data_IF_310627828130
#
_entry.id   IF_310627828130
#
_cell.length_a   1.000
_cell.length_b   1.000
_cell.length_c   1.000
_cell.angle_alpha   90.00
_cell.angle_beta   90.00
_cell.angle_gamma   90.00
#
_symmetry.space_group_name_H-M   'P 1'
#
loop_
_entity.id
_entity.type
_entity.pdbx_description
1 polymer ?
#
# COMPACT_ATOMS: atom_id res chain seq x y z
N UNK A 1 20.24 18.63 9.41
CA UNK A 1 18.93 18.53 9.35
C UNK A 1 19.18 17.02 8.91
N UNK A 2 18.65 16.16 10.44
CA UNK A 2 18.68 14.70 10.13
C UNK A 2 17.66 14.38 9.06
N UNK A 3 16.99 14.49 7.75
CA UNK A 3 16.48 13.84 6.93
C UNK A 3 16.37 12.45 7.46
N UNK A 4 15.19 11.99 8.16
CA UNK A 4 14.63 10.58 7.64
C UNK A 4 14.85 10.07 6.60
N UNK A 5 15.39 8.64 5.85
CA UNK A 5 15.29 8.27 4.87
C UNK A 5 13.83 7.67 4.40
N UNK A 6 13.30 8.31 3.57
CA UNK A 6 11.84 7.95 2.85
C UNK A 6 11.69 6.43 2.82
N UNK A 7 12.85 5.71 2.87
CA UNK A 7 12.41 4.35 3.05
C UNK A 7 12.28 3.88 4.34
N UNK A 8 12.68 4.67 5.25
CA UNK A 8 12.29 3.93 6.79
C UNK A 8 10.39 4.65 7.32
N UNK A 9 9.75 5.06 6.33
CA UNK A 9 8.86 5.77 6.49
C UNK A 9 7.84 4.44 6.32
N UNK A 10 7.28 3.94 7.06
CA UNK A 10 5.86 3.13 6.51
C UNK A 10 4.68 3.66 6.26
N UNK A 11 3.74 2.86 7.10
CA UNK A 11 2.60 3.61 6.92
C UNK A 11 1.80 4.45 8.33
N UNK A 12 2.18 5.84 7.97
CA UNK A 12 2.42 6.66 9.48
C UNK A 12 1.07 6.59 9.71
N UNK A 13 -0.06 6.16 9.69
CA UNK A 13 -1.60 6.63 9.94
C UNK A 13 -2.41 5.47 9.21
N UNK A 14 -3.42 5.18 10.10
CA UNK A 14 -4.43 4.18 9.46
C UNK A 14 -5.58 4.83 8.83
N UNK A 15 -5.32 5.45 7.34
CA UNK A 15 -6.14 5.87 6.97
C UNK A 15 -7.47 5.80 6.34
N UNK A 16 -8.35 6.35 7.06
CA UNK A 16 -10.00 6.07 6.60
C UNK A 16 -10.10 6.11 4.74
N UNK A 17 -10.31 4.49 4.08
CA UNK A 17 -10.67 4.22 2.88
C UNK A 17 -12.39 3.79 2.75
N UNK A 18 -12.91 4.55 2.39
CA UNK A 18 -14.63 4.15 2.49
C UNK A 18 -15.07 2.85 1.72
N UNK A 19 -15.95 2.41 2.50
CA UNK A 19 -16.07 1.17 2.40
C UNK A 19 -17.00 1.33 0.83
N UNK A 20 -17.20 0.24 0.42
CA UNK A 20 -17.96 -0.02 -1.07
C UNK A 20 -19.80 -0.07 -0.48
N UNK A 21 -20.45 0.60 -1.10
CA UNK A 21 -21.68 0.52 -0.63
C UNK A 21 -22.45 -0.59 -0.06
N UNK A 22 -22.36 -1.45 -1.22
CA UNK A 22 -22.79 -3.17 -1.23
C UNK A 22 -22.11 -3.85 -0.02
N UNK A 23 -21.19 -3.69 0.87
CA UNK A 23 -20.80 -4.08 1.80
C UNK A 23 -21.09 -3.20 3.16
N UNK A 24 -21.77 -2.34 3.14
CA UNK A 24 -22.85 -2.15 4.78
C UNK A 24 -24.21 -1.91 4.21
N UNK A 25 -25.03 -1.72 5.17
CA UNK A 25 -25.99 -1.98 5.48
C UNK A 25 -26.98 -0.72 4.69
N UNK A 26 -27.93 -0.67 4.20
CA UNK A 26 -28.64 0.39 3.23
C UNK A 26 -28.98 1.89 4.35
N UNK A 27 -29.35 1.32 5.54
CA UNK A 27 -29.68 2.72 6.63
C UNK A 27 -28.70 3.13 6.99
N UNK A 28 -27.40 2.63 6.71
CA UNK A 28 -26.10 3.81 6.76
C UNK A 28 -25.59 3.97 5.74
N UNK A 29 -26.17 3.98 4.58
CA UNK A 29 -25.85 4.81 3.16
C UNK A 29 -25.42 6.03 2.98
N UNK A 30 -26.31 7.21 4.04
CA UNK A 30 -26.52 8.50 4.50
C UNK A 30 -24.91 9.01 4.90
N UNK A 31 -24.81 8.61 5.90
CA UNK A 31 -23.91 8.37 6.88
C UNK A 31 -22.59 8.40 5.65
N UNK A 32 -22.36 6.97 5.33
CA UNK A 32 -20.95 6.83 4.36
C UNK A 32 -20.85 7.95 3.30
N UNK A 33 -22.30 8.44 2.46
CA UNK A 33 -22.22 9.77 1.58
C UNK A 33 -21.24 10.60 2.16
N UNK A 34 -21.93 10.83 3.36
CA UNK A 34 -21.30 12.13 4.09
C UNK A 34 -19.95 12.04 4.54
N UNK A 35 -19.39 10.93 4.82
CA UNK A 35 -18.09 10.74 5.10
C UNK A 35 -17.14 10.74 3.87
N UNK A 36 -17.49 10.58 2.56
CA UNK A 36 -16.72 10.34 1.44
C UNK A 36 -16.80 11.92 0.63
N UNK A 37 -18.00 12.41 1.88
CA UNK A 37 -18.13 13.91 1.06
C UNK A 37 -16.33 14.84 2.14
N UNK A 38 -16.93 14.58 3.49
CA UNK A 38 -15.78 14.55 4.24
C UNK A 38 -14.42 14.21 4.27
N UNK A 39 -14.37 13.15 3.24
CA UNK A 39 -13.11 13.09 3.04
C UNK A 39 -12.56 13.91 1.98
N UNK A 40 -13.16 14.39 0.55
CA UNK A 40 -13.15 15.00 -0.08
C UNK A 40 -12.60 15.76 0.20
N UNK A 41 -13.60 16.98 1.29
CA UNK A 41 -12.97 18.00 1.81
C UNK A 41 -11.24 17.69 2.60
N UNK A 42 -11.35 16.91 3.63
CA UNK A 42 -10.32 16.90 4.08
C UNK A 42 -8.86 16.53 3.23
N UNK A 43 -9.03 15.76 1.67
CA UNK A 43 -8.38 15.87 0.73
C UNK A 43 -8.30 17.10 -0.16
N UNK A 44 -8.65 18.03 0.00
CA UNK A 44 -8.62 19.34 -0.75
C UNK A 44 -7.92 20.34 0.27
N UNK A 45 -8.50 20.29 1.22
CA UNK A 45 -7.39 20.62 2.43
C UNK A 45 -6.04 20.80 2.27
N UNK A 46 -5.93 19.33 2.23
CA UNK A 46 -4.41 18.53 2.27
C UNK A 46 -3.83 18.99 0.72
N UNK A 47 -4.25 18.81 -0.24
CA UNK A 47 -3.96 19.49 -1.48
C UNK A 47 -3.30 20.86 -1.92
N UNK A 48 -4.24 21.85 -1.11
CA UNK A 48 -3.99 23.43 -0.39
C UNK A 48 -2.84 23.47 0.03
N UNK A 49 -3.01 22.88 1.42
CA UNK A 49 -1.61 22.81 2.26
C UNK A 49 -0.42 22.77 1.25
N UNK A 50 -0.24 20.92 0.79
CA UNK A 50 0.60 21.01 -0.12
C UNK A 50 1.32 22.17 -0.93
N UNK A 51 0.46 22.47 -1.77
CA UNK A 51 0.47 23.49 -2.72
C UNK A 51 1.54 25.08 -1.80
N UNK A 52 0.47 25.77 -0.87
CA UNK A 52 0.64 26.35 -0.31
C UNK A 52 2.01 26.13 0.28
N UNK A 53 2.64 25.05 0.83
CA UNK A 53 4.21 25.15 1.37
C UNK A 53 4.69 24.76 0.40
N UNK A 54 5.16 24.02 -0.26
CA UNK A 54 6.07 23.45 -1.38
C UNK A 54 6.23 24.49 -2.52
N UNK A 55 4.89 25.57 -2.96
CA UNK A 55 4.67 25.61 -4.52
C UNK A 55 5.03 24.94 -5.82
N UNK A 56 4.87 23.85 -5.12
CA UNK A 56 4.97 22.36 -6.84
C UNK A 56 3.83 22.63 -7.46
N UNK A 57 3.51 21.87 -8.54
CA UNK A 57 2.93 21.34 -9.43
C UNK A 57 2.29 19.97 -9.25
N UNK A 58 0.98 19.91 -9.18
CA UNK A 58 0.61 18.76 -8.54
C UNK A 58 0.83 17.58 -10.08
N UNK A 59 0.83 16.42 -9.77
CA UNK A 59 1.20 15.57 -10.94
C UNK A 59 0.48 14.18 -10.85
N UNK A 60 -0.83 14.42 -10.43
CA UNK A 60 -0.83 13.32 -9.95
C UNK A 60 -1.01 11.99 -11.50
N UNK A 61 -1.53 12.12 -12.19
CA UNK A 61 -1.49 11.01 -13.00
C UNK A 61 0.34 10.49 -13.02
N UNK A 62 1.21 10.71 -13.32
CA UNK A 62 2.45 10.56 -13.38
C UNK A 62 2.73 9.73 -11.83
N UNK A 63 2.48 10.20 -10.57
CA UNK A 63 2.27 9.46 -8.83
C UNK A 63 1.22 8.26 -9.64
N UNK A 64 0.20 8.42 -9.84
CA UNK A 64 -0.77 7.26 -10.04
C UNK A 64 0.11 5.92 -10.97
N UNK A 65 0.57 6.67 -11.90
CA UNK A 65 1.24 5.11 -12.49
C UNK A 65 2.51 4.63 -12.51
N UNK A 66 3.42 5.43 -11.32
CA UNK A 66 4.37 5.23 -10.73
C UNK A 66 4.18 4.41 -9.22
N UNK A 67 2.72 4.65 -9.55
CA UNK A 67 2.35 3.85 -7.88
C UNK A 67 2.12 2.41 -8.07
N UNK A 68 1.47 1.91 -9.52
CA UNK A 68 1.15 0.89 -10.24
C UNK A 68 2.42 0.15 -10.67
N UNK A 69 3.45 0.69 -11.09
CA UNK A 69 4.58 0.42 -11.53
C UNK A 69 5.38 0.18 -10.21
N UNK A 70 5.33 -0.04 -9.07
CA UNK A 70 6.19 -0.33 -7.73
C UNK A 70 5.41 -1.34 -7.09
N UNK A 71 3.72 -0.74 -7.63
CA UNK A 71 2.93 -2.43 -7.01
C UNK A 71 3.24 -3.27 -7.67
N UNK A 72 3.38 -3.72 -9.29
CA UNK A 72 3.53 -4.69 -10.04
C UNK A 72 5.09 -5.24 -9.53
N UNK A 73 5.81 -4.50 -9.76
CA UNK A 73 7.60 -4.86 -9.50
C UNK A 73 7.43 -5.25 -8.16
N UNK A 74 7.04 -4.88 -7.62
CA UNK A 74 7.01 -5.57 -5.78
C UNK A 74 6.32 -7.31 -6.12
N UNK A 75 5.01 -7.05 -6.37
CA UNK A 75 4.72 -8.43 -6.75
C UNK A 75 5.58 -9.58 -7.27
N UNK A 76 6.15 -8.97 -8.75
CA UNK A 76 7.54 -9.51 -9.57
C UNK A 76 8.21 -10.15 -8.80
N UNK A 77 8.86 -9.18 -8.15
CA UNK A 77 9.93 -9.71 -7.58
C UNK A 77 10.15 -10.99 -6.46
N UNK A 78 8.65 -10.25 -5.90
CA UNK A 78 8.55 -11.47 -4.68
C UNK A 78 8.34 -12.84 -4.96
N UNK A 79 7.81 -12.73 -6.42
CA UNK A 79 7.22 -14.04 -6.96
C UNK A 79 8.63 -14.75 -7.65
N UNK A 80 9.54 -14.21 -8.12
CA UNK A 80 10.90 -14.39 -8.46
C UNK A 80 11.21 -15.02 -7.45
N UNK A 81 11.45 -14.30 -6.03
CA UNK A 81 12.41 -14.35 -4.63
C UNK A 81 11.52 -16.04 -4.57
N UNK A 82 10.46 -16.28 -4.44
CA UNK A 82 10.14 -17.34 -4.03
C UNK A 82 10.03 -18.94 -5.31
N UNK A 83 10.63 -18.22 -6.18
CA UNK A 83 11.29 -20.01 -7.30
C UNK A 83 12.59 -20.08 -6.86
N UNK A 84 13.59 -19.11 -6.28
CA UNK A 84 15.04 -19.15 -6.24
C UNK A 84 15.17 -20.01 -5.01
N UNK A 85 16.82 -20.89 -5.11
CA UNK A 85 17.09 -21.80 -3.66
C UNK A 85 16.48 -20.70 -2.70
N UNK A 86 16.48 -21.28 -1.31
CA UNK A 86 16.12 -20.39 0.11
C UNK A 86 17.39 -19.81 0.87
N UNK A 87 18.50 -20.02 0.32
CA UNK A 87 19.50 -19.33 0.40
C UNK A 87 19.96 -18.02 0.07
N UNK A 88 19.35 -17.79 -1.10
CA UNK A 88 19.43 -16.61 -2.61
C UNK A 88 17.88 -15.53 -1.95
N UNK A 89 17.35 -16.24 -1.79
CA UNK A 89 15.84 -15.81 -1.37
C UNK A 89 15.72 -14.34 -0.95
N UNK A 90 16.49 -14.13 0.29
CA UNK A 90 16.27 -12.84 1.12
C UNK A 90 17.85 -11.88 0.52
N UNK A 91 18.54 -12.49 0.42
CA UNK A 91 19.59 -11.33 -0.74
C UNK A 91 18.81 -10.91 -1.55
N UNK A 92 18.14 -11.45 -2.55
CA UNK A 92 17.26 -11.18 -3.95
C UNK A 92 15.86 -10.15 -3.11
N UNK A 93 15.61 -10.19 -2.34
CA UNK A 93 14.51 -9.44 -2.24
C UNK A 93 15.11 -8.73 -1.71
N UNK A 94 15.96 -8.28 -0.48
CA UNK A 94 16.76 -6.96 -0.26
C UNK A 94 17.47 -6.03 -1.27
N UNK A 95 18.28 -7.02 -2.49
CA UNK A 95 18.89 -5.86 -3.25
C UNK A 95 17.67 -5.41 -4.38
N UNK A 96 16.41 -6.18 -4.66
CA UNK A 96 15.61 -6.22 -5.98
C UNK A 96 14.58 -5.20 -5.26
N UNK A 97 14.45 -4.64 -4.35
CA UNK A 97 12.88 -4.07 -3.72
C UNK A 97 14.18 -2.79 -2.88
N UNK A 98 15.55 -2.55 -3.09
CA UNK A 98 15.51 -1.57 -2.53
C UNK A 98 15.24 -0.13 -3.64
N UNK A 99 15.07 0.97 -2.98
CA UNK A 99 14.76 2.21 -3.79
C UNK A 99 13.04 1.67 -4.61
N UNK A 100 12.67 0.41 -4.08
CA UNK A 100 11.04 -0.17 -5.10
C UNK A 100 10.05 0.42 -3.48
N UNK A 101 10.32 -0.55 -2.67
CA UNK A 101 9.47 -0.52 -1.61
C UNK A 101 10.27 -0.27 0.19
N UNK A 102 9.03 0.21 0.94
CA UNK A 102 9.74 0.67 2.48
C UNK A 102 10.31 -0.85 3.03
N UNK A 103 11.43 -0.07 3.80
CA UNK A 103 12.02 -0.61 4.82
C UNK A 103 10.70 -2.33 5.59
N UNK A 104 9.55 -1.44 6.27
CA UNK A 104 8.94 -2.98 6.30
C UNK A 104 7.73 -4.03 5.62
N UNK A 105 7.98 -2.99 4.57
CA UNK A 105 7.61 -3.73 3.32
C UNK A 105 8.86 -4.91 2.98
N UNK A 106 9.82 -4.38 2.74
CA UNK A 106 10.91 -5.37 2.36
C UNK A 106 10.92 -6.63 3.58
N UNK A 107 11.06 -6.04 5.14
CA UNK A 107 10.96 -7.38 6.27
C UNK A 107 9.69 -7.93 5.99
N UNK A 108 8.98 -7.40 5.86
CA UNK A 108 7.79 -8.46 5.78
C UNK A 108 7.60 -9.79 4.46
N UNK A 109 7.85 -8.80 3.59
CA UNK A 109 8.23 -10.02 2.41
C UNK A 109 9.39 -10.75 2.38
N UNK A 110 10.49 -10.10 3.31
CA UNK A 110 11.53 -11.08 3.57
C UNK A 110 11.09 -12.14 4.17
N UNK A 111 10.33 -12.06 5.16
CA UNK A 111 10.05 -13.38 6.41
C UNK A 111 8.70 -14.16 5.65
N UNK A 112 8.13 -13.82 4.68
CA UNK A 112 7.43 -14.52 4.16
C UNK A 112 7.71 -15.63 2.82
N UNK A 113 8.99 -14.89 2.03
CA UNK A 113 9.46 -15.86 1.21
C UNK A 113 10.25 -16.84 1.42
N UNK A 114 10.29 -16.71 3.25
CA UNK A 114 11.45 -17.83 3.97
C UNK A 114 10.54 -18.86 4.11
N UNK A 115 9.47 -18.70 4.19
CA UNK A 115 8.44 -19.78 5.03
C UNK A 115 7.63 -20.54 3.49
N UNK A 116 8.02 -19.91 2.41
CA UNK A 116 7.46 -20.61 0.93
C UNK A 116 7.78 -21.82 1.05
N UNK A 117 7.27 -23.05 0.37
CA UNK A 117 7.65 -24.47 0.65
C UNK A 117 8.50 -24.43 -0.59
N UNK A 118 9.58 -25.03 -0.17
CA UNK A 118 10.83 -26.02 -0.78
C UNK A 118 10.03 -26.48 -2.48
N UNK A 119 10.64 -26.61 -3.70
CA UNK A 119 10.95 -27.06 -4.82
C UNK A 119 9.23 -26.59 -5.32
N UNK A 120 8.37 -25.82 -4.93
CA UNK A 120 7.33 -24.85 -5.85
C UNK A 120 8.23 -23.72 -5.99
N UNK A 121 7.27 -23.10 -7.26
CA UNK A 121 7.98 -21.93 -7.98
C UNK A 121 6.39 -21.70 -7.75
N UNK A 122 6.56 -20.17 -7.92
CA UNK A 122 5.59 -18.88 -7.86
C UNK A 122 5.97 -18.32 -9.18
N UNK A 123 5.03 -17.94 -10.28
CA UNK A 123 4.50 -16.90 -11.00
C UNK A 123 3.68 -16.05 -10.69
N UNK A 124 3.43 -14.57 -10.76
CA UNK A 124 2.90 -13.58 -10.81
C UNK A 124 3.02 -13.07 -12.22
N UNK A 125 1.78 -13.04 -12.37
CA UNK A 125 1.54 -12.12 -14.02
C UNK A 125 0.26 -10.74 -14.04
N UNK A 126 0.34 -9.63 -14.25
CA UNK A 126 -0.65 -8.79 -14.35
C UNK A 126 -1.33 -8.89 -15.59
N UNK A 127 -2.46 -9.20 -15.50
CA UNK A 127 -3.06 -9.25 -16.92
C UNK A 127 -3.57 -8.25 -17.22
N UNK A 128 -4.29 -7.63 -16.42
CA UNK A 128 -5.22 -6.60 -16.95
C UNK A 128 -5.24 -5.01 -15.86
N UNK A 129 -4.84 -3.92 -16.05
CA UNK A 129 -5.61 -2.93 -14.68
C UNK A 129 -7.48 -2.53 -15.19
N UNK A 130 -8.18 -2.83 -14.89
CA UNK A 130 -10.01 -2.74 -14.77
C UNK A 130 -9.87 -1.57 -14.77
N UNK A 131 -9.61 -0.70 -13.95
CA UNK A 131 -9.78 0.98 -13.81
C UNK A 131 -8.63 1.61 -13.59
N UNK A 132 -8.88 2.69 -14.21
CA UNK A 132 -8.11 3.84 -13.68
C UNK A 132 -7.62 3.84 -12.55
N UNK A 133 -6.64 3.96 -12.03
CA UNK A 133 -5.81 4.42 -10.88
C UNK A 133 -6.70 5.21 -10.13
N UNK A 134 -7.08 4.71 -8.71
CA UNK A 134 -7.73 6.39 -8.25
C UNK A 134 -6.97 6.93 -7.35
N UNK A 135 -6.74 7.78 -6.68
CA UNK A 135 -6.10 8.56 -5.49
C UNK A 135 -7.08 9.22 -4.51
N UNK A 136 -6.83 8.33 -3.14
CA UNK A 136 -8.22 7.78 -2.83
C UNK A 136 -8.12 8.91 -1.09
N UNK A 137 -6.47 9.03 -0.94
CA UNK A 137 -6.14 9.88 0.30
C UNK A 137 -4.72 10.45 0.48
N UNK A 138 -4.54 11.99 0.60
CA UNK A 138 -3.42 12.53 0.23
C UNK A 138 -3.19 13.34 1.31
N UNK A 139 -1.85 12.84 1.71
CA UNK A 139 -1.73 13.57 2.95
C UNK A 139 -0.19 14.18 3.28
N UNK A 140 -0.07 14.96 3.63
CA UNK A 140 1.02 15.93 3.40
C UNK A 140 1.58 15.49 5.38
N UNK A 141 3.10 15.51 5.36
CA UNK A 141 3.84 15.09 6.31
C UNK A 141 4.46 16.66 6.48
N UNK A 142 4.38 16.62 7.77
CA UNK A 142 5.39 18.34 7.80
C UNK A 142 6.60 17.35 8.80
N UNK A 143 7.41 18.44 8.48
CA UNK A 143 8.64 18.55 8.94
C UNK A 143 9.13 18.98 10.20
N UNK A 144 10.47 19.42 11.31
CA UNK A 144 10.22 20.13 12.60
C UNK A 144 9.45 21.79 12.52
N UNK A 145 9.61 22.44 10.98
CA UNK A 145 9.31 23.63 10.98
C UNK A 145 7.75 24.07 10.25
N UNK A 146 6.71 22.53 10.59
CA UNK A 146 5.44 22.61 10.02
C UNK A 146 5.53 22.97 8.97
N UNK A 147 7.05 22.37 7.61
CA UNK A 147 6.55 22.67 6.81
C UNK A 147 6.82 21.15 5.80
N UNK A 148 5.69 20.91 5.03
CA UNK A 148 5.25 19.77 3.73
C UNK A 148 7.01 18.62 3.73
N UNK A 149 6.94 18.24 4.39
CA UNK A 149 8.74 17.47 3.99
C UNK A 149 8.47 16.46 3.09
N UNK A 150 6.96 15.43 3.38
CA UNK A 150 6.51 14.19 2.65
C UNK A 150 5.52 14.44 2.31
N UNK A 151 4.72 12.97 1.37
CA UNK A 151 3.49 13.38 1.12
C UNK A 151 3.22 11.67 1.48
N UNK A 152 1.98 11.20 2.34
CA UNK A 152 1.73 9.76 2.10
C UNK A 152 0.21 9.89 1.73
N UNK A 153 0.34 9.41 0.35
CA UNK A 153 -0.99 9.14 -0.01
C UNK A 153 -1.16 7.34 -0.41
N UNK A 154 -2.70 7.56 -0.55
CA UNK A 154 -3.26 6.15 -0.92
C UNK A 154 -3.87 5.91 -2.48
N UNK A 155 -3.49 4.88 -3.15
CA UNK A 155 -4.21 5.18 -4.85
C UNK A 155 -4.75 3.54 -4.34
N UNK A 156 -6.32 3.79 -4.87
CA UNK A 156 -6.65 2.18 -5.15
C UNK A 156 -6.58 2.12 -6.48
N UNK A 157 -6.38 0.43 -6.99
CA UNK A 157 -5.89 -0.24 -8.25
C UNK A 157 -6.71 -1.30 -8.03
N UNK A 158 -7.50 -1.16 -9.21
CA UNK A 158 -8.08 -2.38 -9.72
C UNK A 158 -7.72 -3.42 -10.63
N UNK A 159 -7.21 -4.45 -10.68
CA UNK A 159 -6.26 -5.28 -11.68
C UNK A 159 -6.98 -6.50 -11.38
N UNK A 160 -6.56 -7.53 -12.55
CA UNK A 160 -7.10 -9.03 -13.39
C UNK A 160 -5.15 -9.31 -12.96
N UNK A 161 -5.02 -10.19 -11.72
CA UNK A 161 -4.35 -10.74 -11.35
C UNK A 161 -4.05 -12.07 -12.20
N UNK A 162 -3.26 -12.98 -12.35
CA UNK A 162 -3.11 -14.31 -12.32
C UNK A 162 -1.14 -15.26 -11.17
N UNK A 163 -1.90 -15.73 -10.42
CA UNK A 163 -0.62 -16.83 -9.91
C UNK A 163 -0.54 -17.93 -10.45
N UNK A 164 0.32 -18.33 -10.70
CA UNK A 164 0.79 -19.71 -11.15
C UNK A 164 1.43 -20.52 -9.94
N UNK A 165 1.29 -21.67 -9.45
CA UNK A 165 2.24 -22.45 -8.79
C UNK A 165 2.54 -23.80 -9.70
N UNK A 166 4.05 -23.69 -9.52
CA UNK A 166 4.30 -25.33 -10.31
C UNK A 166 5.22 -25.55 -9.10
N UNK A 167 5.82 -27.18 -8.98
CA UNK A 167 6.60 -27.80 -8.92
C UNK A 167 7.26 -29.33 -9.04
N UNK A 168 7.94 -29.06 -8.79
CA UNK A 168 8.54 -30.80 -9.06
C UNK A 168 7.75 -31.82 -8.55
N UNK A 169 6.90 -31.65 -7.47
CA UNK A 169 5.57 -32.36 -7.02
C UNK A 169 4.35 -32.07 -7.64
N UNK A 170 3.61 -31.37 -8.61
CA UNK A 170 2.55 -31.16 -8.75
C UNK A 170 3.16 -30.54 -10.58
N UNK A 171 2.67 -32.06 -11.10
CA UNK A 171 3.04 -32.35 -12.73
C UNK A 171 2.26 -31.27 -13.56
N UNK A 172 1.17 -30.88 -12.95
CA UNK A 172 0.21 -29.63 -13.69
C UNK A 172 0.18 -28.35 -12.71
N UNK A 173 0.33 -26.76 -13.49
CA UNK A 173 0.67 -26.12 -12.62
C UNK A 173 -0.50 -25.65 -12.50
N UNK A 174 -1.01 -24.93 -11.20
CA UNK A 174 -2.19 -24.20 -10.61
C UNK A 174 -2.37 -23.48 -10.94
N UNK A 175 -3.00 -22.42 -11.90
CA UNK A 175 -3.34 -21.25 -12.03
C UNK A 175 -4.72 -20.82 -11.76
N UNK A 176 -4.38 -19.73 -11.02
CA UNK A 176 -5.81 -18.96 -10.62
C UNK A 176 -5.53 -17.46 -10.74
N UNK A 177 -6.81 -17.24 -11.76
CA UNK A 177 -6.96 -15.74 -12.09
C UNK A 177 -7.73 -15.13 -11.27
N UNK A 178 -7.55 -13.84 -10.77
CA UNK A 178 -8.45 -13.25 -9.68
C UNK A 178 -8.48 -11.75 -10.09
N UNK A 179 -9.50 -11.28 -9.83
CA UNK A 179 -9.74 -9.37 -9.89
C UNK A 179 -9.45 -9.15 -8.51
N UNK A 180 -8.41 -8.35 -8.43
CA UNK A 180 -8.20 -7.41 -6.92
C UNK A 180 -8.55 -6.62 -6.87
N UNK A 181 -8.90 -5.70 -5.68
CA UNK A 181 -8.95 -4.49 -5.35
C UNK A 181 -8.31 -4.18 -4.16
N UNK A 182 -7.05 -3.21 -4.69
CA UNK A 182 -5.72 -3.26 -3.32
C UNK A 182 -5.86 -1.67 -3.68
N UNK A 183 -5.66 -0.84 -1.96
CA UNK A 183 -5.45 0.40 -1.89
C UNK A 183 -3.76 0.15 -0.95
N UNK A 184 -3.42 0.56 -2.16
CA UNK A 184 -2.02 1.02 -1.81
C UNK A 184 -1.52 1.79 -1.30
N UNK A 185 -0.11 2.09 -0.36
CA UNK A 185 0.10 3.12 0.14
C UNK A 185 1.21 4.03 -0.26
N UNK A 186 2.01 4.91 -0.37
CA UNK A 186 3.00 5.09 -0.85
C UNK A 186 3.29 6.13 0.10
N UNK A 187 4.47 6.67 0.17
CA UNK A 187 6.02 8.09 0.71
C UNK A 187 6.20 8.32 -0.52
N UNK A 188 6.10 9.66 -0.53
CA UNK A 188 6.96 10.61 -1.73
C UNK A 188 7.53 11.82 -0.96
N UNK A 189 8.66 12.10 -1.41
CA UNK A 189 9.77 13.26 -1.11
C UNK A 189 9.09 14.43 -2.14
N UNK A 190 8.49 15.44 -2.17
CA UNK A 190 7.80 16.13 -3.35
C UNK A 190 9.80 16.81 -4.11
N UNK A 191 10.28 16.99 -3.24
CA UNK A 191 11.88 18.31 -4.00
C UNK A 191 12.55 17.07 -4.42
N UNK A 192 12.78 15.72 -4.24
CA UNK A 192 13.81 14.58 -5.00
C UNK A 192 12.61 13.94 -5.81
N UNK A 193 11.48 13.94 -5.85
CA UNK A 193 10.61 13.09 -6.48
C UNK A 193 10.43 11.88 -6.35
N UNK A 194 11.33 10.90 -5.44
CA UNK A 194 11.61 9.74 -5.03
C UNK A 194 10.05 9.45 -4.45
N UNK A 195 9.67 8.04 -4.66
CA UNK A 195 8.42 7.19 -3.91
C UNK A 195 8.58 5.81 -3.74
N UNK A 196 8.26 6.01 -2.78
CA UNK A 196 8.45 4.31 -2.26
C UNK A 196 7.35 3.84 -2.08
N UNK A 197 6.94 2.96 -2.24
CA UNK A 197 5.86 1.77 -1.51
C UNK A 197 5.87 1.27 -0.47
N UNK A 198 4.95 1.52 0.25
CA UNK A 198 4.91 1.51 2.06
C UNK A 198 3.95 0.90 2.44
N UNK A 199 3.14 -0.04 1.71
CA UNK A 199 2.48 -1.02 2.20
C UNK A 199 1.16 -0.79 1.28
N UNK A 200 -0.04 -2.18 2.19
CA UNK A 200 -1.13 -1.70 1.59
C UNK A 200 -2.23 -1.80 3.05
N UNK A 201 -3.54 -1.44 2.86
CA UNK A 201 -4.49 -0.79 3.55
C UNK A 201 -5.67 -1.80 3.50
N UNK A 202 -6.58 -1.92 4.61
CA UNK A 202 -7.99 -2.60 4.05
C UNK A 202 -9.23 -1.27 3.66
N UNK A 203 -10.36 -1.70 2.94
CA UNK A 203 -11.39 -0.29 3.00
C UNK A 203 -12.19 -0.50 4.72
N UNK A 204 -12.28 0.78 5.23
CA UNK A 204 -12.43 0.69 6.36
C UNK A 204 -14.01 0.51 6.71
N UNK A 205 -14.31 0.09 7.58
CA UNK A 205 -15.90 -0.53 8.50
C UNK A 205 -16.98 1.15 8.06
N UNK A 206 -18.05 0.53 7.98
CA UNK A 206 -19.38 1.60 7.71
C UNK A 206 -19.16 2.33 9.57
N UNK A 207 -18.58 2.13 10.55
CA UNK A 207 -18.54 2.58 11.94
C UNK A 207 -18.01 3.63 11.94
N UNK A 208 -16.61 3.55 11.64
CA UNK A 208 -15.31 3.85 11.70
C UNK A 208 -15.65 6.04 11.39
N UNK A 209 -14.52 6.47 12.34
CA UNK A 209 -14.87 7.57 11.80
C UNK A 209 -13.61 7.95 10.76
N UNK A 210 -13.79 9.56 10.17
CA UNK A 210 -12.77 9.72 9.33
C UNK A 210 -11.26 10.52 9.97
N UNK A 211 -11.60 10.39 11.13
CA UNK A 211 -9.83 11.06 11.83
C UNK A 211 -9.17 9.26 11.88
N UNK A 212 -7.78 9.17 11.77
CA UNK A 212 -7.27 8.06 12.19
C UNK A 212 -7.77 7.66 14.22
N UNK A 213 -7.89 6.44 14.32
CA UNK A 213 -8.58 5.92 15.74
C UNK A 213 -6.74 5.68 16.28
N UNK A 214 -5.56 5.74 16.00
CA UNK A 214 -4.36 5.42 16.57
C UNK A 214 -4.04 6.67 17.24
N UNK A 215 -3.55 6.67 18.58
CA UNK A 215 -3.20 7.37 19.21
C UNK A 215 -1.15 7.56 18.95
N UNK A 216 -0.71 8.67 18.21
CA UNK A 216 0.53 8.04 17.92
C UNK A 216 1.64 8.35 19.17
N UNK A 217 1.25 8.63 20.41
CA UNK A 217 1.54 8.07 21.71
C UNK A 217 1.97 6.95 21.83
N UNK A 218 1.40 6.31 21.30
CA UNK A 218 1.22 4.71 21.75
C UNK A 218 2.72 3.81 20.49
N UNK A 219 3.53 3.74 21.12
CA UNK A 219 4.89 3.56 19.89
C UNK A 219 4.53 1.78 19.52
N UNK A 220 3.77 0.96 20.74
CA UNK A 220 4.10 -0.30 20.27
C UNK A 220 2.76 -0.22 19.27
N UNK A 221 1.57 0.26 19.51
CA UNK A 221 0.58 0.13 18.42
C UNK A 221 0.83 0.69 17.16
N UNK A 222 1.63 1.94 17.01
CA UNK A 222 1.99 2.05 15.78
C UNK A 222 3.01 1.31 15.02
N UNK A 223 4.15 0.45 16.09
CA UNK A 223 4.80 -0.45 15.12
C UNK A 223 4.02 -2.10 14.79
N UNK A 224 3.38 -2.23 15.48
CA UNK A 224 2.01 -3.08 15.40
C UNK A 224 1.57 -2.73 13.95
N UNK A 225 0.63 -1.48 14.11
CA UNK A 225 -0.12 -1.12 12.29
C UNK A 225 1.35 -0.85 11.35
N UNK A 226 2.40 -0.81 11.56
CA UNK A 226 3.45 -0.28 10.26
C UNK A 226 3.73 -1.86 9.92
N UNK A 227 3.56 -2.86 10.75
CA UNK A 227 4.63 -4.32 10.40
C UNK A 227 2.56 -5.11 10.07
N UNK A 228 1.37 -4.57 10.34
CA UNK A 228 0.03 -5.19 9.89
C UNK A 228 0.12 -4.30 8.16
N UNK A 229 0.56 -3.20 7.87
CA UNK A 229 0.28 -2.36 6.94
C UNK A 229 1.70 -2.97 5.63
N UNK A 230 2.69 -3.20 5.93
CA UNK A 230 3.43 -3.75 5.50
C UNK A 230 3.29 -5.48 5.34
N UNK A 231 2.78 -5.71 5.49
CA UNK A 231 2.16 -7.08 4.92
C UNK A 231 1.15 -7.40 3.57
N UNK A 232 1.67 -7.39 2.14
CA UNK A 232 0.68 -6.68 1.45
C UNK A 232 -0.20 -8.00 1.03
N UNK A 233 0.11 -9.58 1.55
CA UNK A 233 -0.52 -10.67 1.07
C UNK A 233 -1.22 -11.44 2.87
N UNK A 234 -1.79 -9.86 3.22
CA UNK A 234 -2.13 -10.43 5.00
C UNK A 234 -3.89 -11.05 4.49
N UNK A 235 -4.33 -11.16 5.10
CA UNK A 235 -5.97 -11.69 5.10
C UNK A 235 -6.82 -10.14 5.42
N UNK A 236 -7.76 -10.08 5.48
CA UNK A 236 -8.63 -9.13 5.47
C UNK A 236 -9.11 -9.18 6.77
N UNK A 237 -9.03 -7.97 7.66
CA UNK A 237 -9.63 -8.52 9.17
C UNK A 237 -10.78 -8.89 9.23
N UNK A 238 -11.34 -9.54 10.03
CA UNK A 238 -12.64 -10.40 10.35
C UNK A 238 -13.41 -9.07 10.80
N UNK A 239 -14.48 -9.73 9.12
CA UNK A 239 -15.61 -8.52 9.55
C UNK A 239 -16.38 -8.41 10.83
N UNK A 240 -16.44 -7.50 11.65
CA UNK A 240 -16.76 -6.89 13.01
C UNK A 240 -18.53 -6.63 12.24
N UNK A 241 -19.05 -7.73 12.39
CA UNK A 241 -20.53 -7.44 12.09
C UNK A 241 -21.35 -6.36 12.74
#
# INVERSE_FOLDING_TARGET
MTTMPIKAIGVVSDYYVPPKYSQAPVRVWPRLLFKRIGLFGLNTYSISRFKNDTKLKLRFNDWKELAVDKYVKTNKIFAAACSLPINQRQSYVQTQLDGIAGSEVIKSLTARVRTFPIGLKLKWNLLSVEKNPKLVVFVPIPDANDVTSLVQFVVQVVTKQEMIVSGDASPEPTRTEKTVSDNIVLTMNPYTNELVFVGTIFDSDHRRGLKPQMDMNDIKALEHHLRECADIYRAPPAKQL
#
